data_IF_198162435786
#
_entry.id   IF_198162435786
#
_cell.length_a   1.000
_cell.length_b   1.000
_cell.length_c   1.000
_cell.angle_alpha   90.00
_cell.angle_beta   90.00
_cell.angle_gamma   90.00
#
_symmetry.space_group_name_H-M   'P 1'
#
loop_
_entity.id
_entity.type
_entity.pdbx_description
1 polymer ?
#
# COMPACT_ATOMS: atom_id res chain seq x y z
N UNK A 1 17.14 36.84 -36.39
CA UNK A 1 17.23 36.73 -34.81
C UNK A 1 16.88 35.63 -34.29
N UNK A 2 17.91 34.82 -33.59
CA UNK A 2 17.81 33.81 -33.40
C UNK A 2 16.74 33.30 -31.93
N UNK A 3 15.81 32.71 -32.49
CA UNK A 3 14.44 32.53 -31.61
C UNK A 3 15.13 31.51 -30.31
N UNK A 4 15.04 32.52 -29.02
CA UNK A 4 15.32 31.50 -28.09
C UNK A 4 14.28 30.90 -27.49
N UNK A 5 14.27 29.59 -28.01
CA UNK A 5 13.12 28.57 -27.61
C UNK A 5 13.32 28.57 -25.86
N UNK A 6 12.17 29.21 -25.45
CA UNK A 6 12.18 29.08 -23.94
C UNK A 6 12.12 27.53 -23.30
N UNK A 7 13.33 27.66 -23.16
CA UNK A 7 13.86 25.71 -22.49
C UNK A 7 12.40 25.93 -21.71
N UNK A 8 11.43 24.66 -21.83
CA UNK A 8 10.91 24.20 -20.94
C UNK A 8 11.59 23.81 -19.92
N UNK A 9 11.95 24.23 -19.21
CA UNK A 9 12.28 23.87 -17.22
C UNK A 9 11.67 21.94 -16.72
N UNK A 10 11.84 21.21 -17.24
CA UNK A 10 11.24 19.61 -17.36
C UNK A 10 11.75 19.03 -16.17
N UNK A 11 11.40 18.92 -15.27
CA UNK A 11 11.92 18.31 -14.28
C UNK A 11 12.82 16.44 -14.53
N UNK A 12 13.19 16.31 -13.98
CA UNK A 12 14.26 14.98 -14.16
C UNK A 12 13.08 14.28 -14.02
N UNK A 13 12.97 13.47 -15.44
CA UNK A 13 12.06 11.74 -15.31
C UNK A 13 12.56 10.66 -14.39
N UNK A 14 11.84 9.85 -14.32
CA UNK A 14 12.56 8.61 -13.72
C UNK A 14 13.18 7.63 -14.30
N UNK A 15 13.56 7.49 -15.51
CA UNK A 15 13.92 7.19 -16.35
C UNK A 15 15.25 7.49 -16.65
N UNK A 16 15.31 9.16 -16.60
CA UNK A 16 16.36 9.79 -16.31
C UNK A 16 17.14 9.98 -15.14
N UNK A 17 16.77 9.67 -13.96
CA UNK A 17 16.86 9.48 -12.55
C UNK A 17 17.68 8.10 -12.69
N UNK A 18 17.06 7.34 -13.71
CA UNK A 18 17.72 5.31 -13.40
C UNK A 18 19.27 5.70 -14.36
N UNK A 19 18.77 6.63 -15.13
CA UNK A 19 20.49 6.83 -15.83
C UNK A 19 21.55 7.58 -15.30
N UNK A 20 21.11 8.48 -14.38
CA UNK A 20 22.11 8.88 -13.71
C UNK A 20 22.83 8.05 -12.74
N UNK A 21 21.53 7.35 -11.76
CA UNK A 21 22.60 6.46 -11.17
C UNK A 21 23.13 5.20 -11.54
N UNK A 22 23.03 5.10 -12.86
CA UNK A 22 23.78 3.70 -13.74
C UNK A 22 25.24 4.46 -14.13
N UNK A 23 24.94 5.65 -14.84
CA UNK A 23 26.59 6.63 -14.70
C UNK A 23 26.91 6.41 -13.69
N UNK A 24 26.60 6.97 -12.24
CA UNK A 24 27.27 6.74 -11.09
C UNK A 24 27.98 5.39 -10.77
N UNK A 25 27.03 4.52 -11.12
CA UNK A 25 27.60 3.13 -10.94
C UNK A 25 28.97 2.86 -12.04
N UNK A 26 29.00 3.31 -12.91
CA UNK A 26 30.06 3.38 -14.09
C UNK A 26 31.11 4.14 -13.87
N UNK A 27 31.10 5.47 -12.36
CA UNK A 27 32.45 6.56 -12.63
C UNK A 27 31.82 7.36 -13.84
N UNK A 28 30.88 7.71 -14.32
CA UNK A 28 30.68 8.35 -15.65
C UNK A 28 31.16 9.93 -15.04
N UNK A 29 31.79 10.29 -15.91
CA UNK A 29 31.61 12.18 -15.50
C UNK A 29 30.49 13.19 -15.85
N UNK A 30 30.06 13.74 -14.77
CA UNK A 30 28.57 14.67 -15.10
C UNK A 30 28.13 15.20 -16.35
N UNK A 31 29.32 15.71 -17.04
CA UNK A 31 29.34 16.11 -18.57
C UNK A 31 28.91 15.33 -19.20
N UNK A 32 29.25 13.57 -19.49
CA UNK A 32 28.88 12.68 -20.04
C UNK A 32 27.26 12.61 -19.97
N UNK A 33 26.89 12.31 -19.23
CA UNK A 33 25.32 11.78 -18.48
C UNK A 33 24.59 12.96 -18.87
N UNK A 34 25.06 14.67 -19.17
CA UNK A 34 24.31 15.61 -19.09
C UNK A 34 24.11 15.66 -20.51
N UNK A 35 25.15 15.64 -21.26
CA UNK A 35 24.91 15.32 -23.12
C UNK A 35 24.22 14.23 -23.13
N UNK A 36 23.64 13.02 -23.02
CA UNK A 36 23.02 11.90 -23.16
C UNK A 36 21.95 12.12 -22.85
N UNK A 37 21.73 12.87 -21.72
CA UNK A 37 20.30 13.40 -21.68
C UNK A 37 19.23 14.40 -22.19
N UNK A 38 20.34 14.68 -22.98
CA UNK A 38 19.84 16.33 -23.04
C UNK A 38 19.72 17.49 -22.34
N UNK A 39 20.40 17.05 -20.92
CA UNK A 39 20.37 18.11 -19.88
C UNK A 39 21.67 19.12 -19.63
N UNK A 40 21.50 20.15 -18.56
CA UNK A 40 22.78 20.76 -18.19
C UNK A 40 23.17 19.89 -17.54
N UNK A 41 24.77 19.97 -17.70
CA UNK A 41 25.76 19.26 -16.32
C UNK A 41 25.52 19.62 -14.81
N UNK A 42 25.15 20.95 -14.68
CA UNK A 42 24.32 21.78 -13.29
C UNK A 42 23.35 20.79 -12.66
N UNK A 43 22.71 20.60 -13.57
CA UNK A 43 21.30 19.87 -13.17
C UNK A 43 21.52 18.27 -13.01
N UNK A 44 22.82 17.69 -13.87
CA UNK A 44 22.82 16.59 -13.19
C UNK A 44 23.39 16.75 -11.44
N UNK A 45 24.44 17.02 -11.53
CA UNK A 45 24.84 17.39 -10.45
C UNK A 45 23.98 17.86 -9.44
N UNK A 46 23.74 19.16 -9.75
CA UNK A 46 22.34 19.29 -8.30
C UNK A 46 21.39 18.34 -7.95
N UNK A 47 20.66 17.47 -9.07
CA UNK A 47 20.24 16.41 -8.67
C UNK A 47 20.60 15.48 -7.73
N UNK A 48 21.71 14.99 -7.65
CA UNK A 48 23.06 13.64 -6.83
C UNK A 48 23.09 14.74 -5.82
N UNK A 49 23.60 15.98 -5.78
CA UNK A 49 23.80 16.48 -4.55
C UNK A 49 23.08 16.45 -3.81
N UNK A 50 21.50 16.87 -3.81
CA UNK A 50 20.19 17.05 -3.45
C UNK A 50 19.95 15.54 -3.10
N UNK A 51 19.82 14.86 -3.54
CA UNK A 51 18.62 13.63 -3.39
C UNK A 51 20.16 12.47 -2.82
N UNK A 52 21.22 12.64 -2.83
CA UNK A 52 21.96 11.44 -2.03
C UNK A 52 21.49 11.28 -0.72
N UNK A 53 21.67 10.06 0.13
CA UNK A 53 21.55 9.16 1.13
C UNK A 53 22.14 8.52 1.52
N UNK A 54 22.27 8.65 3.08
CA UNK A 54 23.49 7.88 4.06
C UNK A 54 23.14 6.66 3.97
N UNK A 55 24.16 5.66 3.69
CA UNK A 55 23.97 4.21 3.61
C UNK A 55 25.12 3.63 4.82
N UNK A 56 25.86 4.93 5.14
CA UNK A 56 26.58 4.50 6.73
C UNK A 56 26.88 5.91 7.59
N UNK A 57 27.00 5.85 8.69
CA UNK A 57 26.98 7.10 9.23
C UNK A 57 25.34 7.03 10.11
N UNK A 58 25.74 8.23 11.07
CA UNK A 58 24.43 8.97 11.33
C UNK A 58 23.32 9.16 10.59
N UNK A 59 22.34 9.12 10.90
CA UNK A 59 20.98 9.56 10.05
C UNK A 59 21.11 7.80 8.61
N UNK A 60 21.47 7.53 8.54
CA UNK A 60 21.26 6.08 7.64
C UNK A 60 20.17 6.07 6.96
N UNK A 61 19.79 5.91 6.21
CA UNK A 61 18.56 6.23 5.22
C UNK A 61 18.04 7.79 4.98
N UNK A 62 18.36 8.41 5.87
CA UNK A 62 18.33 9.90 5.53
C UNK A 62 19.22 10.47 4.35
N UNK A 63 18.38 12.05 3.79
CA UNK A 63 19.26 12.46 3.09
C UNK A 63 20.22 13.24 4.00
N UNK A 64 21.33 13.66 2.97
CA UNK A 64 22.73 13.71 3.52
C UNK A 64 22.66 15.48 3.77
N UNK A 65 22.51 15.79 4.92
CA UNK A 65 22.17 17.88 5.20
C UNK A 65 23.87 17.77 5.00
N UNK A 66 25.15 17.83 5.70
CA UNK A 66 26.05 18.15 5.63
C UNK A 66 26.90 16.82 5.98
N UNK A 67 28.00 17.20 4.95
CA UNK A 67 29.66 15.77 5.15
C UNK A 67 29.83 16.12 6.49
N UNK A 68 30.00 14.84 7.25
CA UNK A 68 31.21 15.25 8.21
C UNK A 68 32.53 15.51 8.00
N UNK A 69 33.40 15.98 8.87
CA UNK A 69 34.59 16.61 8.88
C UNK A 69 35.59 14.46 9.00
N UNK A 70 36.73 15.18 8.03
CA UNK A 70 36.94 13.81 8.08
C UNK A 70 36.49 12.42 7.01
N UNK A 71 35.83 12.98 6.35
CA UNK A 71 34.70 12.22 5.22
C UNK A 71 35.87 12.21 4.12
N UNK A 72 35.06 10.74 3.17
CA UNK A 72 35.95 11.34 2.19
C UNK A 72 36.03 12.00 1.25
N UNK A 73 37.15 12.91 0.26
CA UNK A 73 36.67 13.80 -0.05
C UNK A 73 36.16 13.56 -1.57
N UNK A 74 35.52 12.88 -2.33
CA UNK A 74 34.67 12.65 -3.36
C UNK A 74 33.57 12.95 -2.50
N UNK A 75 33.09 13.13 -1.56
CA UNK A 75 32.05 13.36 -1.03
C UNK A 75 31.98 15.32 -1.32
N UNK A 76 32.86 15.93 -0.72
CA UNK A 76 32.85 17.43 -1.30
C UNK A 76 32.83 17.72 -2.78
N UNK A 77 33.54 16.77 -3.52
CA UNK A 77 33.61 16.76 -5.31
C UNK A 77 32.94 16.07 -5.71
N UNK A 78 32.84 16.34 -7.04
CA UNK A 78 31.69 15.41 -7.93
C UNK A 78 32.53 14.13 -7.94
N UNK A 79 31.50 12.97 -7.61
CA UNK A 79 29.86 12.47 -7.73
C UNK A 79 28.96 12.93 -6.45
N UNK A 80 29.52 13.45 -5.46
CA UNK A 80 29.46 13.87 -3.98
C UNK A 80 28.18 12.34 -3.55
N UNK A 81 29.00 11.17 -4.19
CA UNK A 81 28.64 10.18 -3.58
C UNK A 81 29.55 8.86 -3.62
N UNK A 82 28.88 7.66 -2.81
CA UNK A 82 29.96 6.68 -2.96
C UNK A 82 29.70 5.40 -4.26
N UNK A 83 28.62 5.92 -5.27
CA UNK A 83 28.69 4.83 -6.14
C UNK A 83 29.63 4.89 -7.60
N UNK A 84 29.76 4.00 -7.85
CA UNK A 84 30.79 3.66 -8.79
C UNK A 84 32.03 3.28 -7.89
N UNK A 85 32.41 3.02 -6.47
CA UNK A 85 33.51 2.52 -5.91
C UNK A 85 33.94 1.13 -6.65
N UNK A 86 34.58 0.90 -7.05
CA UNK A 86 35.09 -0.95 -7.04
C UNK A 86 34.91 -1.01 -6.36
N UNK A 87 35.20 -0.69 -5.18
CA UNK A 87 35.04 -1.19 -3.49
C UNK A 87 33.86 -1.54 -3.12
N UNK A 88 32.86 -1.95 -3.83
CA UNK A 88 31.34 -1.92 -3.25
C UNK A 88 31.02 -2.60 -2.09
N UNK A 89 30.40 -2.10 -1.43
CA UNK A 89 30.17 -2.36 0.82
C UNK A 89 31.44 -2.80 1.46
N UNK A 90 32.07 -3.73 1.15
CA UNK A 90 33.35 -4.25 2.17
C UNK A 90 34.74 -3.50 2.16
N UNK A 91 35.34 -3.21 1.34
CA UNK A 91 36.68 -2.50 1.47
C UNK A 91 36.62 -1.49 1.89
N UNK A 92 35.30 0.00 1.58
CA UNK A 92 35.73 1.34 2.68
C UNK A 92 35.92 1.17 3.56
N UNK A 93 37.13 1.92 4.25
CA UNK A 93 36.63 1.46 5.97
C UNK A 93 36.00 2.56 6.47
N UNK A 94 35.87 3.74 5.44
CA UNK A 94 35.19 5.09 6.00
C UNK A 94 33.79 5.02 6.73
N UNK A 95 34.28 5.48 7.97
CA UNK A 95 32.26 5.72 8.67
C UNK A 95 31.17 6.03 7.99
N UNK A 96 31.58 7.08 7.20
CA UNK A 96 30.46 8.00 6.83
C UNK A 96 30.05 7.60 5.26
N UNK A 97 29.17 7.09 4.17
CA UNK A 97 29.01 6.33 3.53
C UNK A 97 27.80 7.17 2.71
N UNK A 98 27.17 7.58 1.66
CA UNK A 98 26.23 7.84 1.05
C UNK A 98 26.27 7.71 -0.67
N UNK A 99 25.11 7.16 -0.71
CA UNK A 99 24.71 6.99 -2.31
C UNK A 99 23.52 8.18 -2.97
N UNK A 100 23.38 7.88 -4.43
CA UNK A 100 22.05 8.37 -4.80
C UNK A 100 21.56 6.74 -5.60
N UNK A 101 20.20 7.19 -5.26
CA UNK A 101 18.80 6.44 -5.68
C UNK A 101 17.89 6.38 -6.21
N UNK A 102 18.03 6.24 -7.33
CA UNK A 102 17.19 6.54 -8.43
C UNK A 102 15.69 7.10 -7.55
N UNK A 103 15.49 5.42 -7.33
CA UNK A 103 14.09 5.12 -6.34
C UNK A 103 13.70 6.01 -5.59
N UNK A 104 14.81 6.40 -4.83
CA UNK A 104 14.79 7.73 -3.44
C UNK A 104 14.11 9.16 -4.26
N UNK A 105 15.09 9.13 -5.03
CA UNK A 105 15.09 10.57 -5.54
C UNK A 105 14.06 10.81 -6.02
N UNK A 106 13.04 9.69 -7.02
CA UNK A 106 11.78 9.67 -7.33
C UNK A 106 10.72 9.78 -5.94
N UNK A 107 11.03 9.14 -5.12
CA UNK A 107 9.60 8.68 -4.40
C UNK A 107 9.66 10.45 -3.56
N UNK A 108 11.20 11.18 -3.36
CA UNK A 108 10.95 12.02 -2.66
C UNK A 108 10.30 13.28 -3.62
N UNK A 109 10.85 13.67 -5.31
CA UNK A 109 10.20 14.32 -6.27
C UNK A 109 8.65 14.09 -6.36
N UNK A 110 8.09 13.20 -6.15
CA UNK A 110 6.67 12.69 -6.08
C UNK A 110 5.72 13.18 -5.13
N UNK A 111 6.64 12.58 -3.69
CA UNK A 111 6.10 13.62 -2.52
C UNK A 111 6.22 15.15 -2.29
N UNK A 112 7.47 15.49 -2.54
CA UNK A 112 7.46 17.21 -2.87
C UNK A 112 5.87 17.81 -3.75
N UNK A 113 6.22 17.03 -5.04
CA UNK A 113 4.67 17.62 -6.05
C UNK A 113 3.17 17.75 -5.56
N UNK A 114 3.01 16.66 -4.60
CA UNK A 114 1.72 15.53 -3.77
C UNK A 114 1.49 16.71 -2.68
N UNK A 115 2.64 17.27 -1.72
CA UNK A 115 2.56 17.94 -0.92
C UNK A 115 2.10 19.36 -1.39
N UNK A 116 3.07 19.65 -2.47
CA UNK A 116 2.67 21.66 -2.83
C UNK A 116 1.08 21.10 -3.39
N UNK A 117 0.90 20.65 -4.28
CA UNK A 117 -0.66 20.67 -4.55
C UNK A 117 -1.20 20.08 -3.62
N UNK A 118 -0.78 19.58 -1.96
CA UNK A 118 -2.26 19.37 -1.21
C UNK A 118 -3.15 20.56 -0.74
N UNK A 119 -4.51 20.41 -0.47
CA UNK A 119 -4.91 21.11 0.65
C UNK A 119 -6.08 21.15 -0.42
N UNK A 120 -7.21 22.30 -0.40
CA UNK A 120 -8.31 23.50 -0.97
C UNK A 120 -7.68 24.27 -1.91
N UNK A 121 -7.45 24.71 -2.99
CA UNK A 121 -7.61 25.61 -3.56
C UNK A 121 -8.81 27.03 -3.53
N UNK A 122 -9.06 26.92 -2.12
CA UNK A 122 -9.50 28.45 -1.88
C UNK A 122 -8.94 28.32 -0.57
N UNK A 123 -9.49 30.10 -0.19
CA UNK A 123 -9.07 30.65 1.24
C UNK A 123 -9.96 29.63 2.13
N UNK A 124 -9.14 30.01 3.67
CA UNK A 124 -9.92 29.21 4.93
C UNK A 124 -10.86 29.42 5.24
N UNK A 125 -11.56 30.80 5.08
CA UNK A 125 -12.76 31.66 5.30
C UNK A 125 -13.77 31.14 4.22
N UNK A 126 -13.89 30.93 3.02
CA UNK A 126 -14.59 30.71 1.79
C UNK A 126 -14.63 28.82 1.64
N UNK A 127 -13.61 28.31 2.19
CA UNK A 127 -13.54 26.76 2.55
C UNK A 127 -14.83 26.29 3.29
N UNK A 128 -14.72 26.76 5.15
CA UNK A 128 -15.57 27.42 5.88
C UNK A 128 -16.82 27.40 5.69
N UNK A 129 -16.86 28.24 4.65
CA UNK A 129 -18.55 28.92 4.21
C UNK A 129 -18.86 27.71 3.56
N UNK A 130 -18.44 27.33 2.73
CA UNK A 130 -18.81 25.94 1.84
C UNK A 130 -19.28 24.93 2.63
N UNK A 131 -18.04 24.53 3.15
CA UNK A 131 -17.78 22.98 3.80
C UNK A 131 -19.49 22.98 5.63
N UNK A 132 -19.75 24.22 5.65
CA UNK A 132 -20.36 24.70 6.49
C UNK A 132 -22.38 24.31 5.56
N UNK A 133 -22.36 24.51 4.64
CA UNK A 133 -23.17 24.16 3.45
C UNK A 133 -23.65 22.95 3.29
N UNK A 134 -22.49 22.74 3.22
CA UNK A 134 -22.35 21.05 2.67
C UNK A 134 -22.65 20.18 3.92
N UNK A 135 -22.17 20.52 5.02
CA UNK A 135 -22.58 19.42 6.02
C UNK A 135 -24.27 19.76 6.79
N UNK A 136 -24.48 21.12 6.39
CA UNK A 136 -26.03 20.87 6.34
C UNK A 136 -27.14 20.52 5.77
N UNK A 137 -26.46 20.05 4.09
CA UNK A 137 -27.33 19.68 3.15
C UNK A 137 -26.96 17.57 3.42
N UNK A 138 -25.38 17.19 4.08
CA UNK A 138 -25.40 15.89 4.24
C UNK A 138 -26.27 15.46 5.52
N UNK A 139 -26.30 16.52 6.85
CA UNK A 139 -27.60 16.67 7.89
C UNK A 139 -28.68 15.96 7.53
N UNK A 140 -29.00 16.80 5.81
CA UNK A 140 -30.10 16.55 5.46
C UNK A 140 -30.49 14.89 4.77
N UNK A 141 -29.48 14.52 4.30
CA UNK A 141 -29.67 13.25 3.65
C UNK A 141 -29.25 13.00 2.13
N UNK A 142 -28.42 14.30 1.90
CA UNK A 142 -28.37 14.68 0.36
C UNK A 142 -26.99 13.76 -0.15
N UNK A 143 -27.04 13.61 -1.32
CA UNK A 143 -26.07 12.99 -1.67
C UNK A 143 -24.97 14.10 -2.60
N UNK A 144 -23.05 14.10 -2.53
CA UNK A 144 -22.94 14.95 -3.20
C UNK A 144 -22.81 15.27 -4.35
N UNK A 145 -23.24 14.52 -5.13
CA UNK A 145 -24.13 14.55 -6.29
C UNK A 145 -24.88 15.54 -6.30
N UNK A 146 -25.95 15.49 -5.54
CA UNK A 146 -27.16 16.23 -5.77
C UNK A 146 -26.78 17.70 -5.01
N UNK A 147 -26.09 18.27 -3.65
CA UNK A 147 -25.24 18.90 -3.25
C UNK A 147 -24.30 20.15 -3.82
N UNK A 148 -23.29 19.35 -5.37
CA UNK A 148 -22.71 19.65 -5.91
C UNK A 148 -23.83 20.55 -7.57
N UNK A 149 -24.91 19.97 -7.38
CA UNK A 149 -26.03 20.19 -8.54
C UNK A 149 -26.65 21.16 -8.00
N UNK A 150 -27.06 21.20 -6.79
CA UNK A 150 -28.15 22.22 -6.28
C UNK A 150 -27.29 23.63 -5.66
N UNK A 151 -26.33 23.32 -5.73
CA UNK A 151 -25.69 24.62 -5.42
C UNK A 151 -24.15 25.03 -5.95
N UNK A 152 -24.35 24.75 -7.26
CA UNK A 152 -23.64 24.87 -8.52
C UNK A 152 -22.91 26.29 -8.78
N UNK A 153 -24.13 27.91 -8.71
CA UNK A 153 -24.10 28.73 -8.49
C UNK A 153 -23.30 29.17 -7.14
N UNK A 154 -23.75 29.13 -6.76
CA UNK A 154 -22.59 29.25 -5.16
C UNK A 154 -21.33 28.74 -4.83
N UNK A 155 -20.97 27.40 -5.13
CA UNK A 155 -19.47 26.87 -4.91
C UNK A 155 -19.34 25.98 -6.32
N UNK A 156 -18.77 26.35 -7.28
CA UNK A 156 -18.44 25.48 -8.21
C UNK A 156 -17.00 24.32 -7.97
N UNK A 157 -18.03 23.46 -6.86
CA UNK A 157 -16.88 22.09 -6.56
C UNK A 157 -18.05 20.79 -7.07
N UNK A 158 -17.25 19.89 -8.25
CA UNK A 158 -17.87 19.17 -9.13
C UNK A 158 -18.06 17.95 -7.70
N UNK A 159 -18.68 16.73 -7.68
CA UNK A 159 -19.41 15.53 -6.83
C UNK A 159 -17.62 15.07 -6.07
N UNK A 160 -17.01 14.62 -7.59
CA UNK A 160 -15.44 13.77 -7.09
C UNK A 160 -14.96 14.49 -5.76
N UNK A 161 -15.07 16.02 -5.90
CA UNK A 161 -14.16 17.45 -5.09
C UNK A 161 -15.26 17.61 -3.71
N UNK A 162 -16.06 17.19 -3.48
CA UNK A 162 -16.82 16.99 -2.64
C UNK A 162 -16.15 15.45 -1.40
N UNK A 163 -16.47 14.37 -2.56
CA UNK A 163 -16.24 13.23 -1.86
C UNK A 163 -14.67 13.36 -1.44
N UNK A 164 -13.81 13.73 -2.42
CA UNK A 164 -12.60 14.06 -1.52
C UNK A 164 -12.30 15.08 -0.78
N UNK A 165 -13.16 15.94 -0.24
CA UNK A 165 -12.92 16.76 1.15
C UNK A 165 -13.81 15.94 2.36
N UNK A 166 -14.53 15.30 2.15
CA UNK A 166 -15.19 14.02 3.18
C UNK A 166 -14.28 12.89 3.13
N UNK A 167 -13.98 12.22 2.54
CA UNK A 167 -12.76 11.00 2.37
C UNK A 167 -11.01 11.30 3.35
N UNK A 168 -11.21 12.93 2.77
CA UNK A 168 -10.11 13.20 3.46
C UNK A 168 -10.43 13.70 5.39
N UNK A 169 -11.36 13.75 5.68
CA UNK A 169 -11.91 14.63 6.56
C UNK A 169 -11.78 15.99 6.93
N UNK A 170 -12.05 16.80 5.62
CA UNK A 170 -12.25 18.30 6.09
C UNK A 170 -13.23 19.13 6.42
N UNK A 171 -12.85 19.92 7.49
CA UNK A 171 -14.53 20.90 8.30
C UNK A 171 -14.91 19.89 8.96
N UNK A 172 -14.29 18.40 9.27
CA UNK A 172 -15.08 17.40 10.15
C UNK A 172 -16.05 16.61 9.23
N UNK A 173 -15.96 16.79 8.04
CA UNK A 173 -16.94 15.61 7.54
C UNK A 173 -16.82 14.62 7.60
N UNK A 174 -16.96 13.34 7.34
CA UNK A 174 -16.30 11.89 7.63
C UNK A 174 -17.60 10.95 6.36
N UNK A 175 -16.94 9.56 5.89
CA UNK A 175 -17.39 9.09 5.14
C UNK A 175 -19.01 8.67 5.59
N UNK A 176 -19.22 8.71 7.34
CA UNK A 176 -20.34 8.48 7.95
C UNK A 176 -21.56 9.39 7.69
N UNK A 177 -21.16 10.52 7.59
CA UNK A 177 -22.57 12.12 7.39
C UNK A 177 -22.86 11.31 5.63
N UNK A 178 -22.34 10.43 4.65
CA UNK A 178 -23.26 10.09 3.35
C UNK A 178 -23.87 8.61 3.72
N UNK A 179 -25.03 9.24 3.24
CA UNK A 179 -26.22 8.10 3.37
C UNK A 179 -26.15 7.03 2.51
N UNK A 180 -25.02 7.31 1.60
CA UNK A 180 -24.54 5.59 1.03
C UNK A 180 -23.16 6.35 0.40
N UNK A 181 -22.01 5.40 0.41
CA UNK A 181 -21.07 5.74 -0.34
C UNK A 181 -20.55 4.63 -1.00
N UNK A 182 -20.85 3.47 -0.83
CA UNK A 182 -20.61 2.09 -1.32
C UNK A 182 -21.97 1.36 -1.70
N UNK A 183 -21.99 0.66 -3.08
CA UNK A 183 -23.00 -0.03 -3.90
C UNK A 183 -22.95 -1.46 -2.83
N UNK A 184 -23.77 -2.15 -2.06
CA UNK A 184 -24.05 -3.10 -2.05
C UNK A 184 -24.35 -4.36 -3.25
N UNK A 185 -23.76 -4.91 -3.65
CA UNK A 185 -24.00 -6.00 -4.81
C UNK A 185 -24.38 -7.52 -3.98
N UNK A 186 -25.41 -7.75 -4.48
CA UNK A 186 -25.60 -8.82 -3.83
C UNK A 186 -24.25 -10.21 -4.32
N UNK A 187 -24.13 -10.95 -3.27
CA UNK A 187 -23.13 -11.78 -3.14
C UNK A 187 -23.70 -12.89 -4.18
N UNK A 188 -22.64 -13.25 -5.32
CA UNK A 188 -22.97 -14.63 -6.19
C UNK A 188 -22.83 -15.74 -5.22
N UNK A 189 -23.90 -16.21 -4.87
CA UNK A 189 -24.06 -17.93 -4.37
C UNK A 189 -23.56 -19.45 -5.32
N UNK A 190 -22.10 -19.82 -5.15
CA UNK A 190 -22.00 -20.80 -5.88
C UNK A 190 -23.47 -21.82 -5.63
N UNK A 191 -23.35 -22.42 -6.74
CA UNK A 191 -24.66 -23.62 -6.50
C UNK A 191 -24.13 -24.86 -5.42
N UNK A 192 -24.46 -25.56 -4.52
CA UNK A 192 -24.26 -26.39 -3.52
C UNK A 192 -23.52 -27.55 -4.45
N UNK A 193 -22.67 -27.89 -3.98
CA UNK A 193 -21.58 -29.17 -4.34
C UNK A 193 -22.43 -30.47 -4.19
N UNK A 194 -22.74 -31.56 -5.06
CA UNK A 194 -23.23 -32.66 -4.08
C UNK A 194 -22.59 -33.17 -3.33
N UNK A 195 -23.20 -34.11 -2.21
CA UNK A 195 -22.70 -34.21 -1.27
C UNK A 195 -22.13 -35.66 -2.06
N UNK A 196 -20.38 -35.85 -0.96
CA UNK A 196 -19.55 -37.07 -2.42
C UNK A 196 -20.34 -38.49 -1.96
N UNK A 197 -21.23 -38.95 -1.04
CA UNK A 197 -21.82 -40.34 -0.86
C UNK A 197 -23.33 -40.68 -1.37
N UNK A 198 -23.97 -39.20 -2.13
CA UNK A 198 -24.94 -39.47 -2.59
C UNK A 198 -25.99 -38.50 -2.03
N UNK A 199 -26.89 -38.58 -2.42
CA UNK A 199 -28.21 -37.86 -1.67
C UNK A 199 -28.69 -38.35 -0.83
N UNK A 200 -28.65 -39.59 -0.22
CA UNK A 200 -29.38 -40.26 0.76
C UNK A 200 -28.71 -39.88 1.75
N UNK A 201 -27.18 -39.24 1.72
CA UNK A 201 -26.09 -39.21 3.03
C UNK A 201 -26.06 -37.30 3.07
N UNK A 202 -27.08 -36.95 2.62
CA UNK A 202 -27.13 -35.34 2.54
C UNK A 202 -27.52 -35.00 4.00
N UNK A 203 -27.10 -33.77 4.36
CA UNK A 203 -27.75 -33.15 5.69
C UNK A 203 -29.00 -32.99 5.43
N UNK A 204 -29.75 -32.68 4.46
CA UNK A 204 -31.15 -32.94 3.82
C UNK A 204 -32.07 -33.55 4.26
N UNK A 205 -31.46 -35.17 4.01
CA UNK A 205 -31.55 -36.49 4.03
C UNK A 205 -32.18 -36.60 5.20
N UNK A 206 -31.04 -36.76 6.06
CA UNK A 206 -31.02 -36.43 7.67
C UNK A 206 -32.17 -35.89 8.27
N UNK A 207 -31.69 -34.76 7.65
CA UNK A 207 -33.22 -33.59 8.26
C UNK A 207 -34.64 -34.08 8.11
N UNK A 208 -34.62 -34.97 7.24
CA UNK A 208 -36.48 -35.78 7.10
C UNK A 208 -36.15 -36.24 7.67
N UNK A 209 -35.28 -37.45 8.57
CA UNK A 209 -35.80 -38.44 8.92
C UNK A 209 -36.53 -37.88 10.35
N UNK A 210 -37.16 -39.22 10.77
CA UNK A 210 -38.55 -38.82 11.96
C UNK A 210 -37.45 -38.81 13.43
N UNK A 211 -38.26 -37.38 14.27
CA UNK A 211 -37.39 -36.66 15.56
C UNK A 211 -36.71 -37.62 16.04
N UNK A 212 -36.98 -39.36 16.55
CA UNK A 212 -36.47 -40.46 17.27
C UNK A 212 -35.16 -41.00 16.63
N UNK A 213 -35.13 -40.95 15.27
CA UNK A 213 -34.33 -41.62 14.88
C UNK A 213 -32.98 -40.24 14.74
N UNK A 214 -33.56 -39.15 14.27
CA UNK A 214 -32.55 -37.80 14.67
C UNK A 214 -32.18 -38.08 15.96
N UNK A 215 -32.90 -38.13 17.13
CA UNK A 215 -32.24 -37.70 18.21
C UNK A 215 -31.12 -39.47 19.01
N UNK A 216 -31.25 -40.21 18.46
CA UNK A 216 -30.66 -41.91 18.40
C UNK A 216 -29.39 -41.38 18.01
N UNK A 217 -29.17 -40.96 17.15
CA UNK A 217 -27.78 -40.94 15.80
C UNK A 217 -26.85 -39.87 17.23
N UNK A 218 -25.72 -40.77 16.45
CA UNK A 218 -24.05 -40.18 17.07
C UNK A 218 -23.76 -39.25 16.10
N UNK A 219 -23.14 -38.29 16.43
CA UNK A 219 -22.30 -37.38 15.87
C UNK A 219 -20.81 -37.44 16.04
N UNK A 220 -19.94 -37.90 14.66
CA UNK A 220 -18.84 -38.34 15.38
C UNK A 220 -18.21 -37.70 14.96
N UNK A 221 -16.54 -36.98 15.14
CA UNK A 221 -15.38 -36.38 14.76
C UNK A 221 -14.33 -36.73 15.21
N UNK A 222 -13.26 -36.48 14.80
CA UNK A 222 -11.81 -37.14 15.59
C UNK A 222 -10.80 -35.33 15.33
N UNK A 223 -10.51 -35.12 16.47
CA UNK A 223 -8.64 -34.07 16.94
C UNK A 223 -7.64 -34.86 16.39
N UNK A 224 -7.04 -34.64 15.64
CA UNK A 224 -5.76 -35.26 14.98
C UNK A 224 -4.44 -34.51 15.70
N UNK A 225 -3.67 -35.06 16.29
CA UNK A 225 -2.48 -34.16 16.81
C UNK A 225 -1.79 -33.90 15.94
N UNK A 226 -0.33 -33.95 16.25
CA UNK A 226 0.61 -33.56 15.08
C UNK A 226 1.27 -34.91 14.56
N UNK A 227 1.61 -34.62 13.05
CA UNK A 227 1.43 -35.66 12.25
C UNK A 227 2.83 -37.11 12.63
N UNK A 228 3.26 -36.70 14.32
CA UNK A 228 4.05 -37.78 14.70
C UNK A 228 3.74 -38.57 15.89
N UNK A 229 2.09 -38.31 16.12
CA UNK A 229 1.08 -38.40 17.48
C UNK A 229 0.52 -39.53 16.61
N UNK A 230 0.82 -40.95 17.43
CA UNK A 230 0.51 -41.91 17.38
C UNK A 230 -1.51 -42.30 17.67
N UNK A 231 -1.90 -41.07 18.37
CA UNK A 231 -2.77 -41.54 18.83
C UNK A 231 -4.09 -40.18 18.63
N UNK A 232 -5.00 -40.37 18.20
CA UNK A 232 -6.20 -39.18 17.86
C UNK A 232 -7.37 -39.52 19.25
N UNK A 233 -8.09 -38.05 19.39
CA UNK A 233 -9.13 -38.15 20.11
C UNK A 233 -10.21 -38.02 19.23
N UNK A 234 -11.15 -39.37 19.45
CA UNK A 234 -12.77 -39.43 18.95
C UNK A 234 -13.12 -38.33 19.52
N UNK A 235 -14.09 -37.98 18.97
CA UNK A 235 -15.04 -37.14 19.61
C UNK A 235 -16.75 -37.83 18.73
N UNK A 236 -17.38 -38.16 20.15
CA UNK A 236 -18.32 -38.97 20.06
C UNK A 236 -19.97 -38.12 20.44
N UNK A 237 -20.31 -37.32 20.04
CA UNK A 237 -21.55 -36.68 20.58
C UNK A 237 -23.04 -37.57 20.33
N UNK A 238 -23.70 -37.89 22.05
CA UNK A 238 -25.35 -38.66 21.40
C UNK A 238 -25.61 -37.40 21.94
N UNK A 239 -26.58 -37.27 20.48
CA UNK A 239 -27.81 -36.80 20.50
C UNK A 239 -28.67 -36.57 21.65
N UNK A 240 -28.92 -38.09 21.84
CA UNK A 240 -29.75 -38.18 22.87
C UNK A 240 -30.19 -38.13 24.21
N UNK A 241 -28.97 -37.70 24.93
CA UNK A 241 -28.80 -37.36 26.03
C UNK A 241 -27.46 -36.37 26.30
N UNK A 242 -27.51 -35.63 25.40
CA UNK A 242 -26.51 -34.59 25.19
C UNK A 242 -25.06 -34.41 25.65
N UNK A 243 -24.33 -35.96 25.60
CA UNK A 243 -23.40 -36.42 26.29
C UNK A 243 -22.30 -36.39 24.90
N UNK A 244 -20.92 -35.80 25.54
CA UNK A 244 -20.32 -36.07 24.82
C UNK A 244 -18.75 -36.72 25.70
N UNK A 245 -18.49 -37.95 24.50
CA UNK A 245 -17.75 -38.90 24.77
C UNK A 245 -16.49 -38.71 24.21
N UNK A 246 -15.17 -38.65 24.60
CA UNK A 246 -13.45 -38.37 24.18
C UNK A 246 -12.97 -39.14 24.67
N UNK A 247 -13.35 -40.65 23.96
CA UNK A 247 -11.97 -41.82 23.87
C UNK A 247 -10.71 -41.34 22.89
N UNK A 248 -9.66 -41.75 23.51
CA UNK A 248 -8.24 -42.27 22.79
C UNK A 248 -8.30 -42.87 21.91
N UNK A 249 -8.30 -42.93 20.45
CA UNK A 249 -8.21 -44.13 19.54
C UNK A 249 -6.51 -44.14 19.13
N UNK A 250 -5.99 -45.03 19.21
CA UNK A 250 -4.57 -45.42 18.54
C UNK A 250 -4.73 -45.20 16.83
N UNK A 251 -4.00 -44.48 16.43
CA UNK A 251 -4.01 -44.72 14.87
C UNK A 251 -2.92 -45.63 14.64
N UNK A 252 -3.47 -46.76 13.91
CA UNK A 252 -3.30 -47.79 12.85
C UNK A 252 -1.78 -47.05 11.99
N UNK A 253 -1.12 -47.66 12.33
CA UNK A 253 0.43 -47.81 11.26
C UNK A 253 -0.10 -48.12 10.00
N UNK A 254 -0.09 -47.21 9.23
CA UNK A 254 -0.86 -47.76 7.60
C UNK A 254 -0.21 -49.18 7.12
N UNK A 255 -0.81 -50.38 6.92
CA UNK A 255 -0.13 -51.15 5.94
C UNK A 255 -1.41 -50.42 4.77
N UNK A 256 -1.18 -49.87 3.75
CA UNK A 256 -1.91 -49.54 2.57
C UNK A 256 -1.71 -50.24 2.04
N UNK A 257 -2.82 -50.74 1.22
CA UNK A 257 -3.46 -51.17 0.41
C UNK A 257 -3.84 -50.79 -0.56
#
# INVERSE_FOLDING_TARGET
>A
MSQRRQRLYRRLDRAERAAIERGLDKNRPARAMARDLGRSQSSVADEVRRNRTVTRGPGKGSRVESVPEGACARLRGWPHVCNGRDKRRYRCSMPFRCEYSAARAQLLADGELSAARRGVDRTEEEFESIAAKIRADLARGLSPAQIADARSSEFRAAPSTIYRWIERGYAGMSNMDLRRKVGYRPRRRAAPAPTPHGPERSFSAFSALPEGEREAACEMDAVIGRAADRQCVLTLYLRCCRAQLCPILSLGSGETT
#
